data_IF_066017399271
#
_entry.id   IF_066017399271
#
_cell.length_a   1.000
_cell.length_b   1.000
_cell.length_c   1.000
_cell.angle_alpha   90.00
_cell.angle_beta   90.00
_cell.angle_gamma   90.00
#
_symmetry.space_group_name_H-M   'P 1'
#
loop_
_entity.id
_entity.type
_entity.pdbx_description
1 polymer ?
#
# COMPACT_ATOMS: atom_id res chain seq x y z
N UNK A 1 -4.81 2.90 -16.46
CA UNK A 1 -4.17 2.66 -14.81
C UNK A 1 -4.22 3.71 -14.00
N UNK A 2 -4.76 3.55 -12.55
CA UNK A 2 -4.94 4.43 -11.97
C UNK A 2 -3.72 4.74 -11.20
N UNK A 3 -3.81 6.34 -11.14
CA UNK A 3 -2.10 6.66 -10.36
C UNK A 3 -2.30 6.67 -8.86
N UNK A 4 -1.38 5.96 -8.38
CA UNK A 4 -1.49 6.39 -6.88
C UNK A 4 -0.78 7.53 -6.91
N UNK A 5 -1.75 8.49 -6.11
CA UNK A 5 -1.80 9.71 -5.30
C UNK A 5 -1.76 9.51 -4.02
N UNK A 6 -1.01 8.36 -3.56
CA UNK A 6 -0.96 8.49 -1.85
C UNK A 6 0.69 8.57 -1.82
N UNK A 7 1.28 9.25 -1.07
CA UNK A 7 2.45 9.38 -0.88
C UNK A 7 2.66 9.14 0.61
N UNK A 8 3.83 8.32 1.17
CA UNK A 8 4.43 8.21 2.33
C UNK A 8 4.99 9.28 3.13
N UNK A 9 5.03 9.84 4.62
CA UNK A 9 5.45 11.06 5.38
C UNK A 9 5.46 10.90 6.41
N UNK A 10 6.41 11.46 6.91
CA UNK A 10 6.93 11.26 8.09
C UNK A 10 5.88 12.03 9.56
N UNK A 11 5.90 11.70 10.03
CA UNK A 11 4.80 12.37 11.15
C UNK A 11 5.54 14.01 11.55
N UNK A 12 6.88 14.24 12.02
CA UNK A 12 7.22 15.27 11.83
C UNK A 12 6.96 16.14 10.54
N UNK A 13 7.17 16.06 9.52
CA UNK A 13 6.95 16.66 8.07
C UNK A 13 5.41 16.70 8.17
N UNK A 14 4.29 16.26 8.69
CA UNK A 14 2.88 15.93 8.78
C UNK A 14 2.86 17.05 9.48
N UNK A 15 3.31 17.31 10.40
CA UNK A 15 2.71 18.74 11.57
C UNK A 15 3.74 19.77 10.59
N UNK A 16 4.62 19.95 9.96
CA UNK A 16 4.70 21.11 9.45
C UNK A 16 3.79 21.41 8.46
N UNK A 17 3.72 20.83 7.82
CA UNK A 17 2.46 20.96 6.55
C UNK A 17 0.90 21.30 7.06
N UNK A 18 0.40 21.55 8.64
CA UNK A 18 -0.28 21.79 9.44
C UNK A 18 -1.78 20.49 9.43
N UNK A 19 -1.21 19.59 8.93
CA UNK A 19 -1.87 17.84 8.90
C UNK A 19 -2.01 17.91 10.50
N UNK A 20 -3.45 17.09 10.66
CA UNK A 20 -4.07 16.93 11.69
C UNK A 20 -4.26 15.28 11.57
N UNK A 21 -4.03 14.57 12.87
CA UNK A 21 -4.62 13.45 13.27
C UNK A 21 -6.17 12.89 12.30
N UNK A 22 -5.93 11.72 11.72
CA UNK A 22 -7.66 11.51 11.34
C UNK A 22 -8.45 11.45 12.56
N UNK A 23 -9.62 12.09 12.27
CA UNK A 23 -10.79 12.35 13.12
C UNK A 23 -11.47 11.27 13.07
N UNK A 24 -11.08 9.74 12.02
CA UNK A 24 -12.15 9.15 11.66
C UNK A 24 -11.40 7.71 12.75
N UNK A 25 -10.06 7.76 12.33
CA UNK A 25 -9.41 6.59 13.22
C UNK A 25 -8.49 6.69 14.59
N UNK A 26 -8.70 8.28 14.70
CA UNK A 26 -8.32 8.89 16.51
C UNK A 26 -7.31 8.69 17.18
N UNK A 27 -6.08 8.02 16.08
CA UNK A 27 -4.77 7.95 16.39
C UNK A 27 -4.49 8.49 17.86
N UNK A 28 -4.50 7.38 19.37
CA UNK A 28 -4.38 8.23 20.20
C UNK A 28 -2.54 8.45 20.14
N UNK A 29 -2.76 10.05 20.74
CA UNK A 29 -0.99 10.65 20.56
C UNK A 29 -0.02 9.63 21.70
N UNK A 30 -0.83 8.79 22.11
CA UNK A 30 0.08 8.10 23.35
C UNK A 30 0.60 6.69 22.89
N UNK A 31 0.91 6.09 21.54
CA UNK A 31 1.00 4.94 20.85
C UNK A 31 2.35 4.65 21.18
N UNK A 32 3.49 4.91 21.81
CA UNK A 32 4.70 4.96 21.71
C UNK A 32 4.46 3.36 22.27
N UNK A 33 4.95 2.09 21.45
CA UNK A 33 5.00 1.21 21.71
C UNK A 33 4.33 -0.06 22.21
N UNK A 34 3.25 -0.49 21.51
CA UNK A 34 2.92 -1.62 22.17
C UNK A 34 1.67 -2.26 20.78
N UNK A 35 1.15 -1.37 20.06
CA UNK A 35 0.69 -2.32 18.80
C UNK A 35 1.91 -2.63 17.73
N UNK A 36 2.69 -3.68 18.15
CA UNK A 36 3.43 -4.73 16.89
C UNK A 36 2.92 -3.94 15.56
N UNK A 37 4.30 -3.01 15.34
CA UNK A 37 3.71 -2.82 13.72
C UNK A 37 3.86 -4.34 13.08
N UNK A 38 3.44 -4.98 12.93
CA UNK A 38 2.81 -6.43 11.97
C UNK A 38 2.53 -5.76 11.24
N UNK A 39 2.60 -4.63 10.41
CA UNK A 39 2.38 -4.36 8.99
C UNK A 39 3.52 -4.53 8.41
N UNK A 40 4.07 -5.00 7.87
CA UNK A 40 4.96 -5.48 7.12
C UNK A 40 5.12 -4.28 6.09
N UNK A 41 6.12 -3.40 5.67
CA UNK A 41 6.04 -2.42 4.80
C UNK A 41 5.11 -2.51 3.62
N UNK A 42 3.98 -2.17 3.59
CA UNK A 42 3.06 -2.28 3.39
C UNK A 42 3.03 -1.68 1.79
N UNK A 43 3.74 -2.75 0.38
CA UNK A 43 4.08 -1.89 -0.68
C UNK A 43 2.93 -1.31 -1.47
N UNK A 44 3.12 0.19 -1.49
CA UNK A 44 2.33 1.16 -1.99
C UNK A 44 2.48 1.32 -3.61
N UNK A 45 1.09 1.08 -3.86
CA UNK A 45 1.36 1.05 -5.59
C UNK A 45 1.75 1.91 -6.28
N UNK A 46 2.60 1.84 -7.12
CA UNK A 46 3.89 2.07 -8.02
C UNK A 46 5.35 2.52 -8.09
N UNK A 47 5.58 1.95 -6.55
CA UNK A 47 6.87 1.62 -6.24
C UNK A 47 7.70 0.20 -6.43
N UNK A 48 6.86 -0.46 -6.69
CA UNK A 48 7.31 -2.12 -7.01
C UNK A 48 8.15 -2.07 -8.20
N UNK A 49 9.16 -2.86 -8.08
CA UNK A 49 10.29 -3.10 -9.32
C UNK A 49 9.89 -3.93 -9.96
N UNK A 50 8.88 -3.99 -10.32
CA UNK A 50 7.45 -4.68 -10.60
C UNK A 50 7.82 -6.43 -10.83
N UNK A 51 6.71 -6.89 -10.96
CA UNK A 51 6.73 -8.74 -10.60
C UNK A 51 5.73 -8.92 -11.37
N UNK A 52 5.64 -10.21 -11.86
CA UNK A 52 4.48 -11.31 -12.39
C UNK A 52 3.56 -11.53 -11.66
N UNK A 53 2.38 -10.70 -11.99
CA UNK A 53 1.06 -11.03 -11.62
C UNK A 53 0.67 -12.57 -10.67
N UNK A 54 0.65 -12.73 -9.31
CA UNK A 54 0.06 -13.45 -8.73
C UNK A 54 -1.09 -14.40 -9.46
N UNK A 55 -1.91 -13.69 -10.08
CA UNK A 55 -3.29 -14.02 -10.27
C UNK A 55 -3.44 -15.32 -11.18
N UNK A 56 -4.27 -16.17 -11.60
CA UNK A 56 -4.63 -17.30 -11.97
C UNK A 56 -6.01 -17.18 -13.32
N UNK A 57 -5.62 -17.11 -13.89
CA UNK A 57 -6.50 -17.10 -15.41
C UNK A 57 -7.83 -17.75 -15.34
N UNK A 58 -8.86 -17.60 -16.12
CA UNK A 58 -9.83 -18.42 -15.64
C UNK A 58 -10.10 -19.60 -16.49
N UNK A 59 -8.70 -20.20 -17.36
CA UNK A 59 -8.49 -21.30 -17.87
C UNK A 59 -7.65 -22.03 -16.84
N UNK A 60 -7.19 -21.40 -15.53
CA UNK A 60 -6.72 -21.96 -14.66
C UNK A 60 -4.68 -22.23 -14.77
N UNK A 61 -4.55 -21.33 -15.68
CA UNK A 61 -3.01 -21.19 -15.72
C UNK A 61 -2.32 -18.90 -15.11
N UNK A 62 -1.19 -19.46 -14.67
CA UNK A 62 -0.76 -18.20 -13.57
C UNK A 62 -0.77 -17.07 -14.77
N UNK A 63 -1.40 -16.04 -14.55
CA UNK A 63 -1.46 -15.01 -15.52
C UNK A 63 0.41 -14.37 -15.51
N UNK A 64 0.22 -14.16 -16.79
CA UNK A 64 1.61 -13.90 -17.37
C UNK A 64 2.04 -11.83 -17.61
N UNK A 65 0.74 -11.48 -17.07
CA UNK A 65 1.33 -9.82 -17.11
C UNK A 65 2.07 -9.31 -16.33
N UNK A 66 2.83 -8.17 -16.12
CA UNK A 66 3.74 -7.91 -15.32
C UNK A 66 2.72 -6.91 -14.80
N UNK A 67 3.11 -6.51 -13.67
CA UNK A 67 3.10 -5.35 -12.78
C UNK A 67 3.92 -4.65 -11.80
N UNK A 68 3.82 -3.85 -11.51
CA UNK A 68 4.41 -2.67 -10.55
C UNK A 68 3.31 -1.99 -9.64
N UNK A 69 2.36 -2.73 -9.43
CA UNK A 69 1.01 -2.28 -8.52
C UNK A 69 1.66 -2.97 -7.24
N UNK A 70 1.44 -2.43 -6.00
CA UNK A 70 2.59 -3.37 -4.81
C UNK A 70 2.02 -4.46 -4.25
N UNK A 71 0.24 -4.62 -4.65
CA UNK A 71 -0.03 -6.20 -4.22
C UNK A 71 0.40 -6.87 -5.02
N UNK A 72 0.67 -7.65 -6.11
CA UNK A 72 1.47 -8.33 -6.54
C UNK A 72 0.60 -8.87 -7.72
N UNK A 73 -0.39 -8.14 -7.89
CA UNK A 73 -1.72 -8.50 -9.26
C UNK A 73 -1.67 -7.53 -9.89
N UNK A 74 -2.26 -8.06 -11.31
CA UNK A 74 -2.55 -6.83 -12.62
C UNK A 74 -3.67 -6.44 -12.42
N UNK A 75 -3.97 -5.44 -13.39
CA UNK A 75 -5.26 -4.49 -13.34
C UNK A 75 -6.67 -5.47 -13.43
N UNK A 76 -6.24 -7.02 -13.81
CA UNK A 76 -7.46 -7.74 -14.17
C UNK A 76 -7.58 -8.50 -13.39
N UNK A 77 -6.61 -8.81 -11.98
CA UNK A 77 -6.51 -9.73 -10.79
C UNK A 77 -7.30 -8.72 -9.82
N UNK A 78 -7.94 -8.47 -8.76
CA UNK A 78 -7.90 -8.33 -7.86
C UNK A 78 -8.24 -9.09 -6.54
N UNK A 79 -7.67 -9.30 -5.61
CA UNK A 79 -7.80 -10.10 -4.85
C UNK A 79 -9.02 -9.71 -3.81
#
# INVERSE_FOLDING_TARGET
>A
MVKNVSSSLDVSNAIEQGLQPCKICKPSRSLKSSYSLMSGTKKVNGVDEGNRCLGTTKTGARCKRYTRIGNDYCFQHVP
#
